data_IF_484405855515
#
_entry.id   IF_484405855515
#
_cell.length_a   1.000
_cell.length_b   1.000
_cell.length_c   1.000
_cell.angle_alpha   90.00
_cell.angle_beta   90.00
_cell.angle_gamma   90.00
#
_symmetry.space_group_name_H-M   'P 1'
#
loop_
_entity.id
_entity.type
_entity.pdbx_description
1 polymer ?
#
# COMPACT_ATOMS: atom_id res chain seq x y z
N UNK A 1 -7.77 -1.52 -9.97
CA UNK A 1 -6.93 -0.18 -9.76
C UNK A 1 -7.90 1.37 -9.36
N UNK A 2 -8.87 1.51 -10.29
CA UNK A 2 -9.57 3.27 -9.78
C UNK A 2 -10.55 2.81 -8.91
N UNK A 3 -10.88 1.51 -8.19
CA UNK A 3 -11.69 1.06 -7.58
C UNK A 3 -10.99 1.68 -5.81
N UNK A 4 -9.74 1.04 -5.50
CA UNK A 4 -9.29 1.51 -4.69
C UNK A 4 -8.63 3.03 -4.10
N UNK A 5 -7.92 3.61 -5.31
CA UNK A 5 -7.50 4.85 -5.50
C UNK A 5 -9.05 5.88 -4.84
N UNK A 6 -10.32 5.40 -5.15
CA UNK A 6 -11.37 5.84 -5.36
C UNK A 6 -12.08 6.20 -3.50
N UNK A 7 -11.62 4.50 -3.07
CA UNK A 7 -11.79 4.07 -1.71
C UNK A 7 -10.79 4.94 -0.56
N UNK A 8 -9.60 5.42 -0.94
CA UNK A 8 -8.43 5.45 -0.44
C UNK A 8 -8.99 6.94 -0.46
N UNK A 9 -9.05 7.78 -1.13
CA UNK A 9 -9.88 9.05 -0.88
C UNK A 9 -11.41 9.09 -0.53
N UNK A 10 -12.13 8.78 -0.53
CA UNK A 10 -13.10 8.40 0.34
C UNK A 10 -13.17 8.14 1.93
N UNK A 11 -11.96 7.43 2.21
CA UNK A 11 -11.57 7.32 3.23
C UNK A 11 -10.81 8.23 4.01
N UNK A 12 -10.14 9.15 3.10
CA UNK A 12 -9.62 10.28 3.56
C UNK A 12 -10.67 11.52 3.61
N UNK A 13 -11.47 11.50 2.88
CA UNK A 13 -12.76 12.80 3.55
C UNK A 13 -14.04 12.15 4.43
N UNK A 14 -13.36 10.81 5.25
CA UNK A 14 -14.18 10.92 6.19
C UNK A 14 -13.47 10.91 7.69
N UNK A 15 -12.42 10.80 7.43
CA UNK A 15 -11.34 10.93 8.88
C UNK A 15 -11.77 9.11 9.37
N UNK A 16 -12.38 8.36 8.65
CA UNK A 16 -12.41 6.64 9.06
C UNK A 16 -11.14 6.26 8.93
N UNK A 17 -10.21 6.08 9.14
CA UNK A 17 -8.54 5.59 9.24
C UNK A 17 -8.63 4.19 9.32
N UNK A 18 -9.25 3.91 10.51
CA UNK A 18 -9.12 2.77 10.76
C UNK A 18 -10.12 1.63 9.93
N UNK A 19 -11.32 1.96 9.23
CA UNK A 19 -11.83 1.36 8.61
C UNK A 19 -11.18 1.47 6.83
N UNK A 20 -9.83 2.44 6.28
CA UNK A 20 -9.75 2.43 5.68
C UNK A 20 -8.31 1.10 5.79
N UNK A 21 -7.92 1.40 6.82
CA UNK A 21 -6.69 0.33 6.71
C UNK A 21 -6.97 -1.08 7.49
N UNK A 22 -8.24 -1.24 7.74
CA UNK A 22 -8.70 -2.91 7.99
C UNK A 22 -9.20 -2.98 6.36
N UNK A 23 -9.49 -2.58 5.52
CA UNK A 23 -9.94 -2.73 4.21
C UNK A 23 -8.22 -3.19 3.40
N UNK A 24 -7.24 -2.01 3.95
CA UNK A 24 -6.43 -2.24 3.03
C UNK A 24 -5.45 -3.69 3.25
N UNK A 25 -5.25 -4.10 4.95
CA UNK A 25 -5.14 -5.21 4.98
C UNK A 25 -5.63 -6.23 4.61
N UNK A 26 -7.11 -6.21 4.59
CA UNK A 26 -7.75 -7.83 3.32
C UNK A 26 -7.05 -7.67 2.07
N UNK A 27 -6.69 -6.09 1.52
CA UNK A 27 -6.11 -6.50 0.08
C UNK A 27 -4.87 -7.09 0.27
N UNK A 28 -4.00 -6.57 1.42
CA UNK A 28 -2.76 -7.47 1.24
C UNK A 28 -2.61 -9.22 1.54
N UNK A 29 -3.91 -9.31 2.39
CA UNK A 29 -3.76 -11.26 2.31
C UNK A 29 -4.51 -10.94 0.48
N UNK A 30 -5.53 -10.73 0.04
CA UNK A 30 -5.86 -11.16 -0.98
C UNK A 30 -4.27 -10.87 -2.10
N UNK A 31 -4.13 -10.25 -2.06
CA UNK A 31 -2.84 -9.43 -3.10
C UNK A 31 -1.83 -10.36 -3.13
N UNK A 32 -1.97 -11.94 -3.75
CA UNK A 32 -0.58 -12.60 -4.46
C UNK A 32 0.41 -12.17 -4.42
N UNK A 33 1.63 -13.11 -3.41
CA UNK A 33 2.88 -12.44 -4.71
C UNK A 33 3.03 -12.37 -5.76
N UNK A 34 1.91 -13.14 -7.17
CA UNK A 34 2.28 -12.67 -8.30
C UNK A 34 1.92 -11.38 -8.45
N UNK A 35 1.05 -10.72 -7.96
CA UNK A 35 0.58 -9.14 -7.86
C UNK A 35 1.35 -7.77 -6.73
N UNK A 36 2.19 -8.39 -7.44
CA UNK A 36 3.64 -7.57 -6.06
C UNK A 36 3.32 -6.15 -6.64
N UNK A 37 2.90 -5.47 -8.02
CA UNK A 37 2.84 -3.92 -7.97
C UNK A 37 1.64 -3.59 -7.35
N UNK A 38 0.27 -4.83 -6.71
CA UNK A 38 -0.73 -3.97 -5.99
C UNK A 38 -0.52 -4.27 -4.82
N UNK A 39 0.12 -5.00 -4.74
CA UNK A 39 0.75 -4.92 -3.12
C UNK A 39 1.95 -3.24 -2.92
N UNK A 40 2.34 -3.48 -3.48
CA UNK A 40 2.73 -2.53 -3.44
C UNK A 40 2.73 -0.81 -2.93
N UNK A 41 1.60 -0.58 -3.77
CA UNK A 41 0.65 0.35 -3.57
C UNK A 41 -0.50 0.31 -2.97
N UNK A 42 -0.84 -0.83 -2.31
CA UNK A 42 -1.34 -1.18 -0.77
C UNK A 42 -1.09 -0.48 -0.02
N UNK A 43 0.58 -1.02 0.20
CA UNK A 43 1.49 -0.32 1.18
C UNK A 43 1.41 0.90 1.45
N UNK A 44 1.54 1.62 -0.03
CA UNK A 44 1.74 2.82 0.23
C UNK A 44 1.08 3.69 0.37
N UNK A 45 -0.37 3.34 0.35
CA UNK A 45 -1.81 3.76 0.72
C UNK A 45 -1.96 3.48 2.11
N UNK A 46 -1.48 2.88 3.13
CA UNK A 46 -1.74 2.61 4.19
C UNK A 46 -0.39 2.81 4.50
N UNK A 47 0.62 3.54 4.32
CA UNK A 47 1.84 4.35 4.90
C UNK A 47 1.56 6.46 4.99
N UNK A 48 0.53 6.06 3.51
CA UNK A 48 -0.46 7.70 3.43
C UNK A 48 -1.34 7.87 4.35
N UNK A 49 -2.19 6.97 5.30
CA UNK A 49 -3.28 6.69 6.07
C UNK A 49 -2.31 7.22 7.56
N UNK A 50 -1.00 6.27 7.63
CA UNK A 50 -0.34 6.93 9.12
C UNK A 50 0.21 7.59 9.22
N UNK A 51 0.42 8.51 7.97
CA UNK A 51 1.27 9.74 8.04
C UNK A 51 0.06 11.05 8.25
N UNK A 52 -1.16 10.82 7.71
CA UNK A 52 -2.34 11.65 8.58
C UNK A 52 -2.93 11.42 10.27
N UNK A 53 -2.36 10.21 10.33
CA UNK A 53 -2.59 9.79 11.58
C UNK A 53 -1.42 10.68 12.83
N UNK A 54 -0.49 10.78 12.40
CA UNK A 54 0.56 11.09 12.84
C UNK A 54 1.71 10.56 12.59
N UNK A 55 1.26 9.46 12.75
CA UNK A 55 2.61 7.71 13.26
C UNK A 55 3.07 7.74 12.23
N UNK A 56 4.02 8.48 12.06
CA UNK A 56 5.64 8.31 11.12
C UNK A 56 6.10 7.17 11.19
N UNK A 57 6.36 6.65 11.90
CA UNK A 57 7.07 5.31 12.58
C UNK A 57 6.70 4.29 11.74
N UNK A 58 5.10 3.99 11.88
CA UNK A 58 4.24 3.17 10.82
C UNK A 58 4.22 3.09 9.59
N UNK A 59 4.36 4.98 9.29
CA UNK A 59 4.20 5.30 7.54
C UNK A 59 5.52 4.86 6.56
N UNK A 60 6.47 5.38 7.52
CA UNK A 60 8.05 4.94 6.94
C UNK A 60 7.80 3.15 6.79
N UNK A 61 7.91 2.73 7.93
CA UNK A 61 7.84 1.08 7.44
C UNK A 61 6.73 0.54 6.01
N UNK A 62 6.21 1.42 6.02
CA UNK A 62 5.28 0.71 4.95
C UNK A 62 5.20 1.63 3.57
N UNK A 63 6.09 2.64 3.53
CA UNK A 63 6.77 2.96 2.25
C UNK A 63 8.13 2.18 2.08
N UNK A 64 9.05 2.05 3.48
CA UNK A 64 10.40 1.35 2.90
C UNK A 64 9.74 -0.10 2.08
N UNK A 65 8.38 -0.88 2.73
CA UNK A 65 8.14 -2.23 2.47
C UNK A 65 7.79 -2.35 1.22
N UNK A 66 6.79 -1.06 0.67
CA UNK A 66 6.26 -0.56 -0.64
C UNK A 66 7.67 -0.68 -1.92
N UNK A 67 8.69 -0.17 -1.33
CA UNK A 67 9.75 0.53 -1.84
C UNK A 67 10.49 -1.14 -2.34
N UNK A 68 10.36 -1.59 -1.56
CA UNK A 68 11.42 -3.38 -1.86
C UNK A 68 10.82 -3.88 -2.75
N UNK A 69 9.39 -4.34 -2.72
CA UNK A 69 8.93 -4.53 -3.58
C UNK A 69 9.24 -4.60 -4.36
N UNK A 70 9.26 -2.85 -4.87
CA UNK A 70 8.97 -2.51 -6.43
C UNK A 70 10.56 -1.87 -6.94
N UNK A 71 11.37 -2.31 -5.43
CA UNK A 71 12.66 -2.69 -6.06
C UNK A 71 13.51 -3.71 -6.67
N UNK A 72 12.87 -5.04 -5.59
CA UNK A 72 13.01 -6.74 -6.28
C UNK A 72 12.30 -6.89 -7.92
N UNK A 73 10.97 -6.44 -7.98
CA UNK A 73 10.24 -6.59 -9.07
C UNK A 73 10.71 -6.05 -10.00
N UNK A 74 11.65 -4.53 -9.87
CA UNK A 74 12.73 -4.29 -11.07
C UNK A 74 13.69 -4.52 -11.38
N UNK A 75 14.16 -5.36 -10.51
CA UNK A 75 15.45 -6.06 -10.59
C UNK A 75 15.24 -7.74 -11.21
N UNK A 76 14.35 -8.21 -10.62
CA UNK A 76 14.06 -9.57 -11.47
C UNK A 76 12.92 -9.34 -13.11
N UNK A 77 12.81 -8.44 -12.99
CA UNK A 77 12.31 -8.04 -14.39
C UNK A 77 13.50 -7.80 -15.13
N UNK A 78 15.09 -6.71 -14.63
CA UNK A 78 16.07 -7.05 -15.83
C UNK A 78 17.35 -8.15 -15.58
N UNK A 79 16.85 -8.97 -14.87
CA UNK A 79 17.79 -10.28 -14.49
C UNK A 79 17.02 -11.39 -15.65
N UNK A 80 15.24 -11.15 -16.07
CA UNK A 80 14.95 -12.00 -17.30
C UNK A 80 14.89 -11.77 -18.58
N UNK A 81 15.69 -11.15 -18.62
CA UNK A 81 15.63 -10.09 -20.16
C UNK A 81 17.05 -10.14 -21.19
#
# INVERSE_FOLDING_TARGET
MQTYDKLGTLYHQLNFYDNALDLFKKLLEISTKFLQREYAKTLNNIGFIFCKQGDLINAVNNFEKALEIQLTTRISFYLCK
#
